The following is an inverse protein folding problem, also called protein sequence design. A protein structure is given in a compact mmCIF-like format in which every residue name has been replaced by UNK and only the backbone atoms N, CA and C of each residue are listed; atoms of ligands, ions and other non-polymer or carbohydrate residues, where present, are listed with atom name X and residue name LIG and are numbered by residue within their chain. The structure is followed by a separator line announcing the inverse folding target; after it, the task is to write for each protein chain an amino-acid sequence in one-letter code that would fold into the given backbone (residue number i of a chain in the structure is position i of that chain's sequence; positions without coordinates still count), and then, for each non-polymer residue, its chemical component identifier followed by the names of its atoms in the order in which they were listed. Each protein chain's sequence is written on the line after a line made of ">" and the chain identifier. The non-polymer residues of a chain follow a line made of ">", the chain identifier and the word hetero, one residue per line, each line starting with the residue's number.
data_IF_409539659933
#
_entry.id   IF_409539659933
#
_cell.length_a   1.000
_cell.length_b   1.000
_cell.length_c   1.000
_cell.angle_alpha   90.00
_cell.angle_beta   90.00
_cell.angle_gamma   90.00
#
_symmetry.space_group_name_H-M   'P 1'
#
loop_
_entity.id
_entity.type
_entity.pdbx_description
1 polymer ?
#
# COMPACT_ATOMS: atom_id res chain seq x y z
N UNK A 1 3.99 -36.73 5.54
CA UNK A 1 2.89 -37.32 4.44
C UNK A 1 1.92 -36.11 4.02
N UNK A 2 1.94 -35.19 4.79
CA UNK A 2 0.79 -34.00 4.67
C UNK A 2 1.57 -33.01 3.50
N UNK A 3 2.76 -33.12 3.53
CA UNK A 3 3.40 -32.43 2.34
C UNK A 3 3.89 -32.71 1.28
N UNK A 4 4.10 -34.00 1.09
CA UNK A 4 4.53 -34.92 -0.36
C UNK A 4 2.91 -34.97 -1.37
N UNK A 5 1.61 -34.89 -0.24
CA UNK A 5 0.04 -35.04 -0.90
C UNK A 5 0.27 -33.63 -1.37
N UNK A 6 0.58 -32.61 -0.83
CA UNK A 6 0.43 -31.09 -1.21
C UNK A 6 1.11 -30.92 -2.27
N UNK A 7 2.34 -31.42 -2.68
CA UNK A 7 2.83 -30.89 -3.79
C UNK A 7 2.73 -31.64 -5.36
N UNK A 8 2.04 -32.89 -4.62
CA UNK A 8 1.42 -33.97 -6.00
C UNK A 8 -0.18 -32.85 -6.21
N UNK A 9 -0.60 -32.23 -5.20
CA UNK A 9 -1.86 -32.03 -5.72
C UNK A 9 -1.77 -30.50 -6.58
N UNK A 10 -1.02 -29.55 -6.23
CA UNK A 10 -0.51 -28.17 -6.58
C UNK A 10 0.27 -29.04 -7.97
N UNK A 11 0.91 -29.72 -8.30
CA UNK A 11 1.62 -30.04 -9.65
C UNK A 11 0.77 -30.83 -10.53
N UNK A 12 -0.43 -30.94 -10.12
CA UNK A 12 -1.74 -31.84 -10.80
C UNK A 12 -2.28 -30.07 -11.32
N UNK A 13 -2.77 -29.20 -10.54
CA UNK A 13 -3.47 -27.78 -10.98
C UNK A 13 -2.65 -27.18 -11.89
N UNK A 14 -1.20 -27.38 -11.99
CA UNK A 14 -0.57 -26.92 -12.93
C UNK A 14 -0.30 -27.31 -13.58
N UNK A 15 0.01 -28.74 -14.00
CA UNK A 15 -0.44 -29.58 -15.34
C UNK A 15 -1.87 -29.14 -16.14
N UNK A 16 -2.58 -29.56 -15.16
CA UNK A 16 -4.21 -29.35 -16.01
C UNK A 16 -3.86 -27.75 -16.46
N UNK A 17 -3.63 -26.54 -15.89
CA UNK A 17 -3.01 -25.55 -16.64
C UNK A 17 -2.61 -25.26 -17.81
N UNK A 18 -1.47 -25.60 -17.26
CA UNK A 18 -0.37 -26.02 -18.53
C UNK A 18 -1.17 -26.44 -19.66
N UNK A 19 -2.32 -27.75 -19.84
CA UNK A 19 -2.79 -28.58 -20.95
C UNK A 19 -3.88 -27.72 -21.58
N UNK A 20 -5.03 -27.09 -20.51
CA UNK A 20 -5.71 -26.30 -21.14
C UNK A 20 -5.35 -24.59 -21.56
N UNK A 21 -4.49 -24.03 -20.96
CA UNK A 21 -3.97 -22.73 -21.32
C UNK A 21 -2.54 -22.68 -21.80
N UNK A 22 -1.75 -23.60 -21.93
CA UNK A 22 -0.51 -23.76 -22.71
C UNK A 22 0.51 -23.46 -21.14
N UNK A 23 0.22 -22.11 -20.34
CA UNK A 23 1.15 -22.22 -19.15
C UNK A 23 0.13 -22.32 -18.18
N UNK A 24 0.59 -22.42 -16.25
CA UNK A 24 0.02 -22.01 -15.03
C UNK A 24 1.04 -20.37 -14.93
N UNK A 25 0.26 -19.68 -14.41
CA UNK A 25 0.63 -18.36 -13.80
C UNK A 25 0.47 -18.58 -12.16
N UNK A 26 2.03 -17.78 -11.32
CA UNK A 26 1.50 -17.16 -10.59
C UNK A 26 1.97 -16.06 -10.15
N UNK A 27 0.91 -15.07 -9.47
CA UNK A 27 0.83 -13.62 -9.11
C UNK A 27 0.94 -13.85 -7.56
N UNK A 28 2.29 -12.93 -7.40
CA UNK A 28 2.34 -12.73 -6.07
C UNK A 28 1.89 -10.71 -6.01
N UNK A 29 1.67 -10.92 -4.69
CA UNK A 29 1.24 -9.10 -4.90
C UNK A 29 2.13 -8.41 -4.59
N UNK A 30 1.89 -7.06 -4.90
CA UNK A 30 3.15 -6.09 -3.90
C UNK A 30 2.96 -6.08 -2.28
N UNK A 31 4.30 -6.21 -1.54
CA UNK A 31 3.82 -5.70 -0.49
C UNK A 31 4.38 -3.66 0.09
N UNK A 32 4.70 -3.40 1.16
CA UNK A 32 4.66 -1.82 1.49
C UNK A 32 6.66 -1.64 0.62
N UNK A 33 7.40 -2.54 0.62
CA UNK A 33 8.37 -2.15 0.10
C UNK A 33 8.88 -2.86 -1.66
N UNK A 34 8.42 -4.11 -1.53
CA UNK A 34 8.62 -4.78 -2.94
C UNK A 34 7.71 -4.76 -4.27
N UNK A 35 7.59 -4.70 -5.24
CA UNK A 35 6.72 -4.64 -6.12
C UNK A 35 6.28 -6.09 -6.47
N UNK A 36 5.07 -6.29 -6.42
CA UNK A 36 4.25 -7.61 -7.34
C UNK A 36 5.11 -7.97 -8.82
N UNK A 37 4.91 -9.40 -9.04
CA UNK A 37 5.11 -10.09 -9.61
C UNK A 37 4.12 -11.38 -10.27
N UNK A 38 4.16 -11.38 -11.53
CA UNK A 38 3.55 -13.12 -12.09
C UNK A 38 4.98 -13.62 -13.05
N UNK A 39 4.87 -14.83 -13.08
CA UNK A 39 5.62 -15.37 -13.42
C UNK A 39 4.93 -16.65 -14.41
N UNK A 40 5.59 -17.60 -15.47
CA UNK A 40 4.77 -18.65 -16.32
C UNK A 40 4.95 -19.85 -15.08
N UNK A 41 4.64 -20.82 -15.55
CA UNK A 41 5.19 -22.46 -15.31
C UNK A 41 4.50 -23.18 -16.63
N UNK A 42 5.32 -24.28 -16.86
CA UNK A 42 5.60 -24.80 -18.38
C UNK A 42 5.42 -24.50 -19.45
N UNK A 43 6.07 -23.35 -19.56
CA UNK A 43 6.20 -22.70 -20.75
C UNK A 43 7.64 -23.41 -21.41
N UNK A 44 8.52 -24.21 -20.38
CA UNK A 44 9.97 -24.79 -21.07
C UNK A 44 9.31 -26.34 -21.10
N UNK A 45 8.29 -26.80 -19.98
CA UNK A 45 7.85 -28.00 -20.00
C UNK A 45 6.97 -28.86 -21.62
N UNK A 46 6.67 -28.09 -21.84
CA UNK A 46 5.56 -27.99 -23.17
C UNK A 46 5.96 -27.45 -24.46
N UNK A 47 6.62 -26.35 -24.66
CA UNK A 47 7.17 -25.64 -25.68
C UNK A 47 8.83 -26.01 -25.66
N UNK A 48 9.56 -25.52 -24.72
CA UNK A 48 10.82 -25.69 -24.58
C UNK A 48 11.28 -24.24 -24.51
N UNK A 49 10.56 -23.68 -24.42
CA UNK A 49 10.82 -21.87 -24.30
C UNK A 49 10.96 -21.51 -22.81
N UNK A 50 11.74 -20.78 -22.30
CA UNK A 50 12.15 -19.96 -21.49
C UNK A 50 10.48 -19.59 -20.24
N UNK A 51 10.23 -19.87 -19.55
CA UNK A 51 9.80 -19.07 -18.38
C UNK A 51 9.41 -17.50 -18.38
N UNK A 52 8.31 -16.95 -18.39
CA UNK A 52 8.46 -15.74 -18.52
C UNK A 52 7.91 -14.77 -16.89
N UNK A 53 8.96 -13.67 -16.46
CA UNK A 53 8.75 -13.32 -15.43
C UNK A 53 8.56 -11.85 -15.72
N UNK A 54 7.36 -11.15 -14.93
CA UNK A 54 6.76 -9.51 -15.35
C UNK A 54 6.73 -8.79 -13.79
N UNK A 55 7.23 -8.03 -13.65
CA UNK A 55 7.13 -7.03 -12.24
C UNK A 55 6.55 -5.88 -12.22
N UNK A 56 5.66 -5.43 -11.66
CA UNK A 56 5.34 -3.90 -11.46
C UNK A 56 4.13 -3.65 -11.48
N UNK A 57 3.62 -4.15 -12.88
CA UNK A 57 2.36 -4.40 -13.65
C UNK A 57 1.12 -4.93 -13.02
N UNK A 58 0.24 -4.33 -13.21
CA UNK A 58 -1.31 -4.99 -12.31
C UNK A 58 -0.99 -6.31 -12.78
N UNK A 59 -1.77 -7.03 -11.76
CA UNK A 59 -1.34 -9.14 -12.49
C UNK A 59 -2.46 -9.32 -13.56
N UNK A 60 -3.55 -8.41 -13.93
CA UNK A 60 -4.35 -8.78 -15.03
C UNK A 60 -3.66 -8.66 -16.43
N UNK A 61 -3.12 -7.46 -16.62
CA UNK A 61 -2.66 -6.66 -17.44
C UNK A 61 -1.06 -7.85 -17.55
N UNK A 62 -0.14 -8.11 -16.63
CA UNK A 62 0.53 -9.20 -16.64
C UNK A 62 0.37 -10.43 -17.06
N UNK A 63 -1.25 -10.87 -16.92
CA UNK A 63 -1.27 -12.12 -17.20
C UNK A 63 -1.74 -12.43 -18.75
N UNK A 64 -2.46 -11.20 -18.71
CA UNK A 64 -3.11 -10.77 -20.53
C UNK A 64 -1.28 -11.20 -21.07
N UNK A 65 -0.58 -10.28 -20.94
CA UNK A 65 0.90 -10.17 -21.69
C UNK A 65 1.34 -11.66 -21.94
N UNK A 66 1.71 -12.12 -20.55
CA UNK A 66 2.11 -13.35 -20.69
C UNK A 66 1.53 -14.49 -21.45
N UNK A 67 -0.12 -14.74 -21.19
CA UNK A 67 -1.10 -15.46 -21.88
C UNK A 67 -0.63 -14.96 -23.75
N UNK A 68 -1.05 -13.89 -24.15
CA UNK A 68 -0.73 -13.55 -25.08
C UNK A 68 1.19 -14.25 -25.98
N UNK A 69 2.03 -14.05 -24.80
CA UNK A 69 3.55 -14.76 -25.26
C UNK A 69 3.20 -16.26 -25.14
N UNK A 70 2.56 -16.77 -24.51
CA UNK A 70 2.24 -18.45 -25.02
C UNK A 70 1.55 -18.89 -26.29
N UNK A 71 0.64 -18.08 -26.43
CA UNK A 71 -0.28 -18.12 -28.13
C UNK A 71 0.92 -18.07 -28.93
N UNK A 72 1.57 -17.09 -28.90
CA UNK A 72 2.42 -17.14 -30.04
C UNK A 72 3.56 -17.81 -29.74
N UNK A 73 4.29 -18.42 -28.71
CA UNK A 73 5.05 -19.16 -28.87
C UNK A 73 4.51 -20.44 -29.20
N UNK A 74 2.99 -21.17 -28.96
CA UNK A 74 2.41 -22.24 -29.56
C UNK A 74 2.28 -21.78 -31.00
N UNK A 75 2.08 -20.86 -31.70
CA UNK A 75 1.86 -20.45 -33.53
C UNK A 75 3.48 -20.73 -33.35
N UNK A 76 4.60 -20.91 -32.81
CA UNK A 76 5.83 -21.06 -33.41
C UNK A 76 6.66 -19.63 -33.84
N UNK A 77 5.81 -18.65 -33.26
CA UNK A 77 6.66 -17.21 -33.22
C UNK A 77 7.15 -17.03 -31.51
N UNK A 78 8.00 -17.81 -31.09
CA UNK A 78 8.53 -17.48 -29.85
C UNK A 78 9.18 -15.94 -29.73
N UNK A 79 9.03 -15.46 -28.64
CA UNK A 79 10.14 -14.40 -28.48
C UNK A 79 11.10 -14.29 -28.09
N UNK A 80 12.16 -13.62 -28.33
CA UNK A 80 13.31 -13.79 -28.52
C UNK A 80 14.21 -12.86 -27.81
N UNK A 81 15.51 -13.18 -27.04
CA UNK A 81 15.91 -11.83 -25.82
C UNK A 81 16.35 -10.61 -26.46
N UNK A 82 16.54 -9.79 -26.14
CA UNK A 82 17.25 -8.65 -26.09
C UNK A 82 16.60 -7.61 -27.24
N UNK A 83 15.07 -7.86 -27.90
CA UNK A 83 14.94 -7.08 -28.47
C UNK A 83 13.86 -6.29 -28.66
N UNK A 84 12.86 -4.77 -29.12
CA UNK A 84 11.92 -5.10 -28.80
C UNK A 84 10.50 -5.14 -29.43
N UNK A 85 9.64 -5.10 -28.93
CA UNK A 85 8.49 -5.74 -29.20
C UNK A 85 7.06 -4.82 -29.06
N UNK A 86 6.73 -4.81 -30.19
CA UNK A 86 5.35 -4.12 -30.24
C UNK A 86 3.42 -5.09 -30.10
N UNK A 87 2.95 -4.68 -29.71
CA UNK A 87 1.31 -5.48 -29.64
C UNK A 87 1.39 -6.23 -28.03
N UNK A 88 2.43 -6.40 -27.48
CA UNK A 88 1.98 -6.72 -26.23
C UNK A 88 1.64 -6.01 -25.09
N UNK A 89 2.02 -4.96 -24.84
CA UNK A 89 1.81 -3.96 -24.04
C UNK A 89 1.07 -2.63 -25.54
N UNK A 90 -0.44 -2.34 -25.16
CA UNK A 90 -0.85 -0.97 -26.25
C UNK A 90 -0.59 0.08 -25.88
N UNK A 91 0.54 0.33 -26.98
CA UNK A 91 0.92 2.41 -27.48
C UNK A 91 2.42 1.95 -27.27
N UNK A 92 3.18 0.67 -26.56
CA UNK A 92 4.58 0.42 -26.06
C UNK A 92 5.14 -0.72 -26.23
N UNK A 93 6.94 -0.32 -26.87
CA UNK A 93 7.97 -1.42 -27.28
C UNK A 93 7.65 -2.28 -25.78
N UNK A 94 8.29 -3.46 -25.13
CA UNK A 94 8.22 -4.26 -24.64
C UNK A 94 9.44 -5.02 -24.90
N UNK A 95 10.66 -6.03 -23.97
CA UNK A 95 11.92 -6.33 -24.19
C UNK A 95 11.90 -7.33 -23.55
N UNK A 96 12.55 -8.30 -23.95
CA UNK A 96 12.49 -9.81 -23.03
C UNK A 96 14.18 -9.52 -22.95
N UNK A 97 14.67 -9.80 -21.78
CA UNK A 97 15.94 -9.90 -20.90
C UNK A 97 16.56 -11.46 -20.33
N UNK A 98 17.69 -12.30 -20.61
CA UNK A 98 17.62 -13.48 -19.77
C UNK A 98 17.76 -13.07 -18.04
N UNK A 99 17.38 -13.89 -17.41
CA UNK A 99 17.54 -14.01 -16.09
C UNK A 99 18.44 -14.67 -15.74
N UNK A 100 19.11 -14.16 -14.91
CA UNK A 100 20.16 -14.47 -14.13
C UNK A 100 19.94 -15.79 -13.07
N UNK A 101 20.58 -16.91 -12.90
CA UNK A 101 20.34 -18.26 -12.19
C UNK A 101 20.10 -17.88 -10.94
N UNK A 102 21.11 -16.49 -10.49
CA UNK A 102 21.48 -16.18 -9.25
C UNK A 102 19.94 -15.32 -8.43
N UNK A 103 19.19 -15.28 -9.33
CA UNK A 103 18.21 -15.01 -8.64
C UNK A 103 16.48 -15.93 -8.55
N UNK A 104 16.99 -17.20 -9.13
CA UNK A 104 15.94 -18.33 -9.75
C UNK A 104 15.38 -18.56 -8.10
N UNK A 105 15.95 -18.59 -7.06
CA UNK A 105 15.55 -19.41 -5.52
C UNK A 105 14.89 -17.79 -5.27
N UNK A 106 14.79 -16.88 -5.07
CA UNK A 106 14.54 -15.72 -4.91
C UNK A 106 12.87 -15.28 -5.26
N UNK A 107 12.64 -15.19 -6.82
CA UNK A 107 11.40 -15.48 -7.60
C UNK A 107 10.13 -16.42 -7.97
N UNK A 108 11.47 -17.54 -8.08
CA UNK A 108 10.64 -18.92 -9.03
C UNK A 108 10.20 -19.98 -8.19
N UNK A 109 10.02 -20.12 -7.27
CA UNK A 109 9.46 -21.06 -6.12
C UNK A 109 8.93 -22.04 -6.64
N UNK A 110 7.81 -21.66 -7.01
CA UNK A 110 6.98 -22.91 -7.47
C UNK A 110 7.17 -23.35 -8.56
N UNK A 111 8.19 -22.97 -9.43
CA UNK A 111 8.49 -23.48 -10.83
C UNK A 111 9.89 -24.45 -10.25
N UNK A 112 10.59 -24.00 -9.57
CA UNK A 112 11.49 -24.85 -8.97
C UNK A 112 11.17 -26.01 -8.18
N UNK A 113 10.19 -26.22 -7.86
CA UNK A 113 9.61 -27.13 -7.31
C UNK A 113 8.90 -27.99 -8.02
N UNK A 114 8.20 -27.60 -9.31
CA UNK A 114 7.31 -28.23 -10.51
C UNK A 114 8.70 -29.01 -11.01
N UNK A 115 9.69 -28.26 -11.44
CA UNK A 115 11.21 -28.77 -12.36
C UNK A 115 12.19 -29.50 -10.87
N UNK A 116 11.67 -30.24 -9.89
CA UNK A 116 12.33 -31.48 -8.97
C UNK A 116 13.60 -30.67 -8.38
N UNK A 117 13.44 -29.44 -8.09
CA UNK A 117 14.03 -28.31 -7.38
C UNK A 117 15.55 -28.25 -8.29
N UNK A 118 15.60 -28.49 -9.32
CA UNK A 118 16.30 -28.36 -9.81
C UNK A 118 17.33 -27.28 -10.69
N UNK A 119 15.95 -26.51 -10.71
CA UNK A 119 16.38 -24.79 -11.79
C UNK A 119 16.83 -24.55 -12.81
N UNK A 120 17.26 -26.13 -13.36
CA UNK A 120 17.58 -26.71 -14.46
C UNK A 120 16.40 -26.29 -15.54
N UNK A 121 15.73 -24.73 -15.83
CA UNK A 121 15.24 -24.47 -16.84
C UNK A 121 15.42 -22.83 -17.50
N UNK A 122 15.44 -22.06 -18.86
CA UNK A 122 15.66 -20.91 -18.54
C UNK A 122 14.31 -19.75 -18.42
N UNK A 123 14.53 -18.66 -18.38
CA UNK A 123 13.66 -17.84 -17.75
C UNK A 123 14.24 -16.50 -18.52
N UNK A 124 13.10 -15.38 -18.83
CA UNK A 124 12.81 -14.20 -19.78
C UNK A 124 12.53 -13.39 -18.66
N UNK A 125 12.87 -12.42 -18.20
CA UNK A 125 12.15 -11.11 -17.86
C UNK A 125 11.47 -10.32 -19.09
N UNK A 126 10.44 -9.80 -18.75
CA UNK A 126 9.32 -8.90 -19.76
C UNK A 126 9.65 -7.65 -18.82
N UNK A 127 10.63 -6.69 -19.49
CA UNK A 127 10.36 -5.64 -19.74
C UNK A 127 9.82 -4.46 -20.24
N UNK A 128 8.85 -3.08 -19.44
CA UNK A 128 8.37 -2.89 -19.75
C UNK A 128 8.71 -1.16 -19.89
N UNK A 129 8.00 -0.30 -20.87
CA UNK A 129 8.93 1.17 -20.82
C UNK A 129 8.01 2.01 -20.01
N UNK A 130 8.79 3.29 -19.55
CA UNK A 130 8.00 4.46 -18.91
C UNK A 130 6.60 5.20 -19.75
N UNK A 131 6.10 6.16 -19.54
CA UNK A 131 5.11 7.06 -20.49
C UNK A 131 6.03 7.48 -21.93
N UNK A 132 7.20 7.31 -21.70
CA UNK A 132 8.17 8.31 -23.10
C UNK A 132 7.94 7.35 -23.89
N UNK A 133 8.12 5.92 -23.58
CA UNK A 133 8.72 4.83 -24.00
C UNK A 133 10.22 4.09 -24.30
N UNK A 134 10.68 4.93 -22.84
CA UNK A 134 11.77 4.46 -22.53
C UNK A 134 11.95 3.38 -21.85
N UNK A 135 13.13 2.50 -21.89
CA UNK A 135 13.61 1.65 -20.72
C UNK A 135 14.24 1.64 -19.97
N UNK A 136 14.19 1.24 -18.41
CA UNK A 136 14.67 1.42 -17.50
C UNK A 136 16.31 1.77 -17.07
N UNK A 137 16.97 1.69 -18.52
CA UNK A 137 18.64 1.41 -18.93
C UNK A 137 18.93 2.80 -19.91
N UNK A 138 17.60 3.46 -20.36
CA UNK A 138 17.68 4.56 -21.19
C UNK A 138 17.99 6.10 -20.50
N UNK A 139 18.27 6.67 -21.10
CA UNK A 139 18.73 8.34 -20.06
C UNK A 139 17.01 8.70 -20.10
N UNK A 140 17.04 9.48 -19.17
CA UNK A 140 15.51 10.30 -18.94
C UNK A 140 14.55 9.32 -18.83
N UNK A 141 14.94 7.84 -18.72
CA UNK A 141 13.78 7.05 -17.83
C UNK A 141 12.93 7.36 -16.51
N UNK A 142 11.89 7.53 -16.34
CA UNK A 142 11.21 8.27 -15.44
C UNK A 142 11.76 7.02 -13.90
N UNK A 143 12.34 7.98 -13.38
CA UNK A 143 12.95 7.81 -12.44
C UNK A 143 12.06 6.97 -10.74
N UNK A 144 10.86 7.51 -10.55
CA UNK A 144 9.98 7.01 -9.78
C UNK A 144 9.34 5.64 -9.96
N UNK A 145 10.20 4.69 -11.55
CA UNK A 145 9.59 3.29 -11.77
C UNK A 145 11.10 2.68 -11.57
N UNK A 146 12.00 2.95 -11.35
CA UNK A 146 13.32 2.38 -11.48
C UNK A 146 13.18 1.54 -10.90
N UNK A 147 12.55 1.26 -9.51
CA UNK A 147 12.50 0.39 -8.57
C UNK A 147 11.33 -0.65 -8.59
N UNK A 148 10.16 -0.39 -9.67
CA UNK A 148 9.07 -1.20 -9.70
C UNK A 148 9.53 -2.34 -10.59
N UNK A 149 10.24 -2.29 -11.51
CA UNK A 149 10.90 -3.32 -11.84
C UNK A 149 12.21 -3.94 -11.66
N UNK A 150 13.32 -5.05 -10.73
CA UNK A 150 14.08 -5.34 -10.59
C UNK A 150 15.05 -5.55 -11.81
N UNK A 151 15.84 -5.47 -12.50
CA UNK A 151 16.40 -6.09 -13.56
C UNK A 151 16.96 -7.33 -13.21
N UNK A 152 16.78 -8.18 -13.56
CA UNK A 152 17.46 -9.64 -13.34
C UNK A 152 18.35 -10.05 -14.28
N UNK A 153 19.05 -9.64 -15.67
CA UNK A 153 19.97 -10.19 -15.72
C UNK A 153 21.22 -9.68 -15.61
N UNK A 154 21.26 -8.59 -14.37
CA UNK A 154 22.28 -7.59 -13.74
C UNK A 154 22.14 -7.43 -12.30
N UNK A 155 22.62 -7.00 -11.27
CA UNK A 155 22.60 -6.49 -10.10
C UNK A 155 22.84 -8.19 -9.27
N UNK A 156 23.04 -9.26 -9.78
CA UNK A 156 22.71 -10.29 -8.59
C UNK A 156 23.75 -9.80 -7.43
N UNK A 157 24.57 -9.24 -7.32
CA UNK A 157 25.23 -8.99 -5.98
C UNK A 157 25.00 -8.34 -5.52
N UNK A 158 23.53 -6.93 -5.94
CA UNK A 158 23.19 -5.70 -4.84
C UNK A 158 21.62 -6.14 -5.36
N UNK A 159 20.93 -6.99 -4.78
CA UNK A 159 19.36 -7.31 -4.58
C UNK A 159 18.50 -5.98 -4.43
N UNK A 160 19.22 -5.28 -3.64
CA UNK A 160 18.21 -3.87 -2.95
C UNK A 160 17.19 -3.56 -4.13
N UNK A 161 16.16 -2.49 -3.72
CA UNK A 161 15.70 -1.89 -4.19
C UNK A 161 15.65 -0.56 -3.96
N UNK A 162 16.73 -0.24 -3.61
CA UNK A 162 17.71 0.97 -3.34
C UNK A 162 18.49 1.68 -4.09
N UNK A 163 18.97 2.65 -4.31
CA UNK A 163 20.29 2.95 -4.71
C UNK A 163 21.21 2.31 -3.92
N UNK A 164 22.64 2.53 -4.92
CA UNK A 164 23.57 1.82 -4.10
C UNK A 164 24.53 2.49 -3.36
N UNK A 165 24.19 4.08 -3.07
CA UNK A 165 24.87 4.85 -2.30
C UNK A 165 23.95 5.51 -2.05
N UNK A 166 23.13 4.89 -1.17
CA UNK A 166 21.39 5.20 -0.01
C UNK A 166 22.53 5.11 1.30
N UNK A 167 22.66 6.13 2.23
CA UNK A 167 22.84 6.36 3.18
C UNK A 167 21.93 5.44 4.30
N UNK A 168 23.12 4.22 5.54
CA UNK A 168 22.53 3.36 6.02
C UNK A 168 23.38 3.48 7.36
N UNK A 169 22.48 3.28 8.48
CA UNK A 169 23.28 3.38 9.68
C UNK A 169 23.89 2.08 9.56
N UNK A 170 24.94 1.82 10.78
CA UNK A 170 26.31 0.97 11.10
C UNK A 170 26.61 1.38 12.48
N UNK A 171 26.98 0.22 13.13
CA UNK A 171 28.08 0.58 13.97
C UNK A 171 30.06 0.87 13.70
N UNK A 172 30.30 1.13 14.45
CA UNK A 172 31.60 1.11 14.52
C UNK A 172 32.57 -0.07 14.91
N UNK A 173 32.28 -0.71 15.42
CA UNK A 173 32.27 -2.18 15.42
C UNK A 173 32.25 -2.86 13.68
N UNK A 174 31.63 -2.82 13.37
CA UNK A 174 31.19 -3.28 12.06
C UNK A 174 32.23 -3.29 11.03
N UNK A 175 32.76 -1.40 10.79
CA UNK A 175 33.44 -0.77 10.28
C UNK A 175 35.18 -1.59 10.72
N UNK A 176 35.38 -2.27 11.67
CA UNK A 176 36.21 -2.57 12.38
C UNK A 176 36.88 -4.48 12.64
N UNK A 177 35.27 -5.07 11.63
CA UNK A 177 35.59 -6.48 11.73
C UNK A 177 34.47 -7.21 11.84
N UNK A 178 33.74 -6.65 12.66
CA UNK A 178 32.65 -7.39 13.56
C UNK A 178 31.82 -7.92 12.79
N UNK A 179 30.90 -8.69 12.76
CA UNK A 179 30.09 -9.69 11.88
C UNK A 179 28.60 -8.41 12.23
N UNK A 180 27.98 -8.08 11.27
CA UNK A 180 26.50 -8.08 11.07
C UNK A 180 25.83 -9.16 11.55
N UNK A 181 25.09 -8.64 12.62
CA UNK A 181 24.17 -9.76 13.63
C UNK A 181 22.74 -9.56 13.16
N UNK A 182 22.66 -8.28 13.52
CA UNK A 182 21.04 -7.71 13.26
C UNK A 182 20.73 -6.75 12.04
N UNK A 183 20.05 -6.74 11.71
CA UNK A 183 19.47 -5.76 10.87
C UNK A 183 17.87 -5.28 10.85
N UNK A 184 17.36 -3.88 10.51
CA UNK A 184 16.87 -3.40 10.87
C UNK A 184 15.89 -2.65 9.29
N UNK A 185 14.97 -2.67 8.91
CA UNK A 185 14.05 -2.11 8.02
C UNK A 185 12.93 -1.25 8.90
N UNK A 186 13.36 -0.37 9.29
CA UNK A 186 12.51 0.99 9.95
C UNK A 186 10.94 1.58 9.22
N UNK A 187 9.98 1.77 9.91
CA UNK A 187 8.93 2.00 9.13
C UNK A 187 9.08 3.55 8.59
N UNK A 188 10.01 3.92 9.31
CA UNK A 188 10.16 5.09 7.93
C UNK A 188 11.39 5.09 6.75
N UNK A 189 11.50 3.68 6.20
CA UNK A 189 12.28 3.08 5.36
C UNK A 189 13.98 3.26 5.60
N UNK A 190 14.33 3.94 6.26
CA UNK A 190 16.12 3.06 7.04
C UNK A 190 16.71 2.52 7.25
N UNK A 191 17.40 1.77 6.72
CA UNK A 191 18.23 0.18 6.71
C UNK A 191 19.16 0.54 7.84
N UNK A 192 19.60 -0.35 8.79
CA UNK A 192 20.58 -0.10 9.59
C UNK A 192 21.14 -1.88 10.38
N UNK A 193 22.26 -1.67 10.17
CA UNK A 193 22.89 -3.20 10.33
C UNK A 193 24.10 -3.08 11.70
N UNK A 194 23.53 -3.89 12.43
CA UNK A 194 24.54 -3.89 14.16
C UNK A 194 24.95 -5.56 14.46
N UNK A 195 25.70 -5.15 15.05
CA UNK A 195 27.00 -6.59 15.50
C UNK A 195 26.14 -6.64 16.96
N UNK A 196 25.22 -6.15 17.53
CA UNK A 196 24.86 -6.41 18.90
C UNK A 196 23.88 -5.40 19.02
N UNK A 197 22.32 -6.47 19.88
CA UNK A 197 21.31 -5.54 19.90
C UNK A 197 21.59 -4.14 20.94
N UNK A 198 20.32 -3.17 20.28
CA UNK A 198 20.77 -2.04 20.77
C UNK A 198 22.32 -1.31 20.85
N UNK A 199 22.52 -0.64 19.76
CA UNK A 199 23.77 0.45 19.75
C UNK A 199 23.66 1.53 20.44
N UNK A 200 24.74 2.25 21.00
CA UNK A 200 24.54 3.23 21.51
C UNK A 200 24.87 4.52 20.28
N UNK A 201 24.57 5.82 20.52
CA UNK A 201 24.43 6.68 19.33
C UNK A 201 25.68 7.18 19.14
N UNK A 202 27.44 6.93 19.95
CA UNK A 202 28.03 7.34 19.92
C UNK A 202 29.21 5.96 18.85
N UNK A 203 28.55 5.09 18.76
CA UNK A 203 29.38 3.59 17.93
C UNK A 203 28.29 3.65 16.55
N UNK A 204 27.20 4.89 16.56
CA UNK A 204 26.87 5.29 15.18
C UNK A 204 27.48 5.81 14.06
N UNK A 205 27.71 5.32 12.89
CA UNK A 205 27.97 5.46 11.75
C UNK A 205 27.43 5.42 10.54
N UNK A 206 27.04 6.47 8.91
CA UNK A 206 26.44 6.25 8.41
C UNK A 206 27.41 6.29 7.09
N UNK A 207 27.02 5.26 6.45
CA UNK A 207 27.66 4.99 5.37
C UNK A 207 26.60 4.16 4.06
N UNK A 208 27.39 3.88 3.06
CA UNK A 208 26.72 3.58 1.83
C UNK A 208 25.72 2.31 2.14
N UNK A 209 25.00 1.88 1.38
CA UNK A 209 24.64 0.46 1.43
C UNK A 209 25.06 -0.14 0.86
N UNK A 210 26.09 0.20 -0.20
CA UNK A 210 26.64 -1.00 -0.96
C UNK A 210 28.11 -1.54 -0.45
N UNK A 211 28.79 -0.56 0.76
CA UNK A 211 29.50 -0.85 1.87
C UNK A 211 29.13 -1.72 2.40
N UNK A 212 28.28 -1.67 3.15
CA UNK A 212 27.32 -2.93 3.91
C UNK A 212 27.22 -4.52 3.19
N UNK A 213 26.71 -4.27 1.83
CA UNK A 213 27.12 -5.67 1.11
C UNK A 213 28.20 -5.44 0.86
N UNK A 214 29.41 -5.22 0.80
CA UNK A 214 30.60 -5.43 0.75
C UNK A 214 31.41 -5.86 1.71
N UNK A 215 30.78 -5.89 2.83
CA UNK A 215 31.30 -5.94 4.02
C UNK A 215 30.56 -7.38 3.60
N UNK A 216 29.31 -7.86 3.72
CA UNK A 216 28.80 -8.82 3.67
C UNK A 216 27.71 -9.20 2.43
N UNK A 217 27.97 -9.83 1.79
CA UNK A 217 27.19 -10.24 0.79
C UNK A 217 25.69 -11.09 1.50
N UNK A 218 25.89 -11.93 2.18
CA UNK A 218 24.70 -12.98 2.85
C UNK A 218 23.37 -11.26 2.81
N UNK A 219 23.89 -10.34 3.22
CA UNK A 219 22.60 -9.24 2.64
C UNK A 219 21.63 -9.34 1.91
N UNK A 220 22.18 -9.74 0.43
CA UNK A 220 21.49 -10.18 -0.38
C UNK A 220 20.38 -11.28 -0.31
N UNK A 221 20.09 -11.92 1.06
CA UNK A 221 19.61 -12.92 1.20
C UNK A 221 18.22 -12.37 1.56
N UNK A 222 18.40 -11.21 2.51
CA UNK A 222 17.44 -10.40 3.23
C UNK A 222 17.04 -9.03 2.76
N UNK A 223 17.22 -8.90 1.37
CA UNK A 223 16.93 -7.48 0.79
C UNK A 223 15.33 -7.79 0.54
N UNK A 224 14.84 -8.12 1.11
CA UNK A 224 12.98 -8.21 1.15
C UNK A 224 12.36 -8.03 1.83
N UNK A 225 12.83 -7.78 3.28
CA UNK A 225 12.56 -7.00 4.28
C UNK A 225 11.70 -6.03 4.10
N UNK A 226 10.25 -6.00 4.85
CA UNK A 226 9.80 -5.43 4.21
C UNK A 226 9.57 -3.77 5.68
N UNK A 227 9.19 -2.54 5.23
CA UNK A 227 8.94 -1.52 6.60
C UNK A 227 8.64 -1.93 7.79
N UNK A 228 9.11 -2.13 8.78
CA UNK A 228 8.80 -2.77 10.01
C UNK A 228 9.23 -3.96 10.16
N UNK A 229 10.52 -4.23 9.44
CA UNK A 229 10.76 -5.74 9.83
C UNK A 229 12.68 -6.03 10.28
N UNK A 230 12.59 -6.83 11.08
CA UNK A 230 14.00 -6.82 11.37
C UNK A 230 14.47 -8.65 10.97
N UNK A 231 16.03 -8.44 10.81
CA UNK A 231 16.59 -9.57 10.64
C UNK A 231 17.37 -9.57 11.63
N UNK A 232 18.18 -11.68 11.95
CA UNK A 232 18.94 -11.76 12.92
C UNK A 232 19.79 -12.73 12.40
N UNK A 233 20.92 -13.21 13.15
CA UNK A 233 21.46 -14.20 12.91
C UNK A 233 22.51 -14.83 14.17
N UNK A 234 22.81 -16.02 14.69
CA UNK A 234 23.44 -15.83 15.94
C UNK A 234 25.08 -15.72 15.52
N UNK A 235 25.55 -16.04 14.25
CA UNK A 235 26.66 -15.70 13.88
C UNK A 235 26.93 -15.36 12.30
N UNK A 236 28.26 -14.91 11.65
CA UNK A 236 28.18 -14.84 10.13
C UNK A 236 28.07 -15.61 9.37
N UNK A 237 28.17 -16.72 9.95
CA UNK A 237 28.05 -18.17 8.82
C UNK A 237 26.69 -18.77 9.24
N UNK A 238 25.42 -18.53 10.00
CA UNK A 238 24.15 -18.81 10.14
C UNK A 238 23.30 -18.03 8.95
N UNK A 239 22.57 -18.98 9.19
CA UNK A 239 21.06 -18.69 8.08
C UNK A 239 20.20 -17.19 8.71
N UNK A 240 20.16 -16.48 7.99
CA UNK A 240 19.01 -15.15 8.67
C UNK A 240 17.81 -15.73 9.08
N UNK A 241 17.29 -15.01 10.25
CA UNK A 241 16.06 -15.08 10.84
C UNK A 241 15.19 -13.92 10.37
N UNK A 242 13.88 -14.07 10.12
CA UNK A 242 13.63 -12.79 10.24
C UNK A 242 11.75 -12.37 10.74
N UNK A 243 11.29 -11.46 11.10
CA UNK A 243 9.96 -11.09 11.59
C UNK A 243 10.02 -9.91 11.52
N UNK A 244 8.53 -9.35 11.55
CA UNK A 244 7.86 -8.08 11.69
C UNK A 244 8.39 -7.49 13.08
N UNK A 245 9.10 -6.72 12.91
CA UNK A 245 9.16 -5.85 14.12
C UNK A 245 8.66 -4.45 14.27
N UNK A 246 7.78 -4.44 15.28
CA UNK A 246 7.20 -3.13 15.80
C UNK A 246 8.18 -2.08 16.57
N UNK A 247 8.99 -1.04 16.62
CA UNK A 247 9.91 -0.66 17.17
C UNK A 247 9.30 -0.10 18.39
N UNK A 248 8.81 -0.68 19.17
CA UNK A 248 8.89 -0.41 20.84
C UNK A 248 8.92 0.57 20.98
N UNK A 249 10.38 1.21 20.59
CA UNK A 249 11.27 2.67 21.10
C UNK A 249 10.77 3.84 19.90
N UNK A 250 10.21 3.61 18.71
CA UNK A 250 9.12 4.42 18.30
C UNK A 250 7.45 4.78 18.74
N UNK A 251 7.53 4.12 20.41
CA UNK A 251 6.48 5.25 20.62
C UNK A 251 6.95 6.58 19.96
N UNK A 252 6.47 6.77 18.61
CA UNK A 252 5.88 7.94 18.42
C UNK A 252 4.73 8.25 19.73
N UNK A 253 5.07 9.00 20.69
CA UNK A 253 4.24 8.89 22.10
C UNK A 253 2.67 8.65 21.78
N UNK A 254 2.28 7.45 21.64
CA UNK A 254 1.11 6.94 21.57
C UNK A 254 0.23 8.06 22.08
N UNK A 255 -0.39 9.30 21.59
CA UNK A 255 -1.08 10.05 22.14
C UNK A 255 -2.44 9.60 22.12
N UNK A 256 -2.69 8.69 23.26
CA UNK A 256 -3.65 7.52 23.15
C UNK A 256 -5.26 8.80 23.39
N UNK A 257 -5.27 8.90 22.56
CA UNK A 257 -6.36 9.67 22.06
C UNK A 257 -8.08 8.79 22.20
N UNK A 258 -8.49 9.43 23.46
CA UNK A 258 -9.99 8.93 23.84
C UNK A 258 -10.97 9.35 22.61
N UNK A 259 -12.18 8.69 22.57
CA UNK A 259 -13.27 9.35 21.83
C UNK A 259 -13.40 10.40 22.19
N UNK A 260 -13.61 11.08 23.26
CA UNK A 260 -13.84 12.45 23.69
C UNK A 260 -12.66 13.30 23.41
N UNK A 261 -11.77 13.11 22.63
CA UNK A 261 -10.15 13.94 21.91
C UNK A 261 -10.70 13.71 20.39
N UNK A 262 -11.79 12.69 19.87
CA UNK A 262 -12.20 12.81 18.56
C UNK A 262 -13.65 13.43 18.43
N UNK A 263 -14.02 13.80 19.18
CA UNK A 263 -15.50 14.09 18.94
C UNK A 263 -15.78 15.58 19.11
N UNK A 264 -16.93 15.96 18.82
CA UNK A 264 -17.29 17.12 19.67
C UNK A 264 -18.31 17.44 20.47
N UNK A 265 -18.18 18.56 21.51
CA UNK A 265 -19.22 18.51 22.67
C UNK A 265 -20.81 19.06 21.60
N UNK A 266 -21.52 18.83 21.48
CA UNK A 266 -22.73 18.54 20.88
C UNK A 266 -23.40 19.36 21.28
N UNK A 267 -23.50 19.49 22.80
CA UNK A 267 -24.52 20.48 23.63
C UNK A 267 -23.82 22.16 23.13
N UNK A 268 -22.72 22.43 22.62
CA UNK A 268 -22.22 23.48 22.19
C UNK A 268 -22.73 23.82 20.67
N UNK A 269 -23.17 23.03 19.79
CA UNK A 269 -23.81 22.82 18.46
C UNK A 269 -24.82 23.89 18.44
N UNK A 270 -25.23 24.53 17.65
CA UNK A 270 -26.48 24.40 16.76
C UNK A 270 -27.14 23.47 16.33
N UNK A 271 -27.98 22.48 16.97
CA UNK A 271 -28.31 21.35 15.87
C UNK A 271 -28.58 21.59 14.09
N UNK A 272 -29.52 23.06 14.43
CA UNK A 272 -30.17 23.34 12.93
C UNK A 272 -29.01 23.58 11.86
N UNK A 273 -28.26 24.20 12.63
CA UNK A 273 -26.67 24.26 11.62
C UNK A 273 -26.06 23.27 10.87
N UNK A 274 -26.25 21.65 11.83
CA UNK A 274 -25.78 20.78 10.80
C UNK A 274 -26.40 19.57 10.02
N UNK A 275 -27.80 19.69 10.56
CA UNK A 275 -29.26 19.26 9.85
C UNK A 275 -29.97 19.81 8.85
N UNK A 276 -29.72 20.97 8.77
CA UNK A 276 -31.09 21.51 7.75
C UNK A 276 -30.49 21.14 6.61
N UNK A 277 -29.26 21.22 5.82
CA UNK A 277 -29.06 20.70 4.29
C UNK A 277 -29.24 19.52 4.30
N UNK A 278 -29.12 18.33 5.49
CA UNK A 278 -29.03 16.98 5.17
C UNK A 278 -30.34 16.24 5.64
N UNK A 279 -31.67 17.34 6.14
CA UNK A 279 -33.05 16.48 6.18
C UNK A 279 -33.66 15.99 4.85
N UNK A 280 -32.81 16.11 3.54
CA UNK A 280 -33.13 15.16 2.40
C UNK A 280 -32.90 13.72 2.61
N UNK A 281 -32.12 13.42 3.62
CA UNK A 281 -31.13 11.67 4.04
C UNK A 281 -31.87 11.46 5.28
N UNK A 282 -32.27 12.48 6.21
CA UNK A 282 -32.02 12.08 7.39
C UNK A 282 -33.10 12.50 8.31
N UNK A 283 -34.47 12.72 7.67
CA UNK A 283 -35.45 13.44 8.04
C UNK A 283 -36.12 12.32 8.66
N UNK A 284 -36.70 12.60 9.53
CA UNK A 284 -37.61 11.80 10.67
C UNK A 284 -36.19 11.06 12.21
N UNK A 285 -35.45 11.24 11.87
CA UNK A 285 -34.21 10.87 12.96
C UNK A 285 -34.59 11.11 13.95
N UNK A 286 -34.74 10.60 15.59
CA UNK A 286 -34.73 11.31 16.68
C UNK A 286 -33.81 12.40 16.90
N UNK A 287 -32.37 12.13 17.39
CA UNK A 287 -31.58 12.61 17.89
C UNK A 287 -30.35 12.63 17.64
N UNK A 288 -29.52 13.84 17.42
CA UNK A 288 -28.13 13.30 16.95
C UNK A 288 -27.19 12.62 18.28
N UNK A 289 -26.97 11.48 18.20
CA UNK A 289 -25.80 11.33 19.18
C UNK A 289 -24.19 11.52 19.46
N UNK A 290 -24.21 12.01 18.20
CA UNK A 290 -22.19 12.33 18.44
C UNK A 290 -21.95 12.71 17.19
N UNK A 291 -21.07 13.90 17.29
CA UNK A 291 -20.37 14.60 16.05
C UNK A 291 -18.92 14.41 15.81
N UNK A 292 -17.93 13.80 14.96
CA UNK A 292 -16.64 13.73 15.02
C UNK A 292 -16.07 14.57 14.50
N UNK A 293 -14.97 14.93 15.05
CA UNK A 293 -13.56 15.93 14.56
C UNK A 293 -13.76 16.15 13.37
N UNK A 294 -14.16 14.97 12.40
CA UNK A 294 -14.16 15.26 11.01
C UNK A 294 -15.39 15.44 10.26
N UNK A 295 -16.52 15.55 10.77
CA UNK A 295 -17.87 15.89 10.18
C UNK A 295 -18.44 15.29 10.24
N UNK A 296 -18.45 13.87 10.53
CA UNK A 296 -19.15 12.92 10.40
C UNK A 296 -20.53 13.20 11.78
N UNK A 297 -21.85 12.45 11.50
CA UNK A 297 -22.90 12.08 12.66
C UNK A 297 -23.14 10.92 12.94
N UNK A 298 -23.55 10.27 14.42
CA UNK A 298 -24.19 9.26 14.35
C UNK A 298 -25.48 9.88 14.92
N UNK A 299 -26.55 9.17 14.04
CA UNK A 299 -27.77 9.46 14.67
C UNK A 299 -28.78 8.48 15.31
N UNK A 300 -29.77 8.45 16.03
CA UNK A 300 -30.67 7.41 16.52
C UNK A 300 -32.32 7.56 15.49
N UNK A 301 -32.21 6.67 14.74
CA UNK A 301 -33.48 6.29 13.88
C UNK A 301 -34.64 5.75 14.98
N UNK A 302 -35.75 6.09 13.85
CA UNK A 302 -37.01 5.95 14.14
C UNK A 302 -37.49 4.52 15.33
N UNK A 303 -36.34 3.58 15.02
CA UNK A 303 -36.50 2.35 15.76
C UNK A 303 -35.54 2.19 16.63
N UNK A 304 -35.01 3.64 16.94
CA UNK A 304 -34.36 3.36 18.04
C UNK A 304 -32.64 2.52 17.44
N UNK A 305 -32.47 2.60 16.45
CA UNK A 305 -31.18 1.80 16.00
C UNK A 305 -30.53 3.03 15.79
N UNK A 306 -28.88 2.69 16.08
CA UNK A 306 -27.70 4.31 15.11
C UNK A 306 -27.22 3.47 14.15
N UNK A 307 -27.04 4.73 13.59
CA UNK A 307 -26.89 5.05 11.91
C UNK A 307 -25.77 5.75 12.03
N UNK A 308 -24.95 5.55 11.33
CA UNK A 308 -23.77 6.35 11.05
C UNK A 308 -24.09 7.54 9.35
N UNK A 309 -23.76 8.84 9.39
CA UNK A 309 -23.80 9.22 8.10
C UNK A 309 -22.48 9.99 7.82
N UNK A 310 -22.34 9.38 6.92
CA UNK A 310 -20.96 9.89 6.45
C UNK A 310 -21.16 11.18 5.71
N UNK A 311 -20.34 12.41 6.15
CA UNK A 311 -20.53 13.55 5.13
C UNK A 311 -19.82 14.44 3.89
N UNK A 312 -18.59 12.77 3.81
CA UNK A 312 -17.78 13.11 2.80
C UNK A 312 -18.56 12.20 1.41
N UNK A 313 -19.44 11.43 1.41
CA UNK A 313 -19.95 10.44 0.43
C UNK A 313 -21.34 10.17 0.26
N UNK A 314 -22.42 10.94 1.62
CA UNK A 314 -23.79 11.10 2.10
C UNK A 314 -24.49 9.77 1.87
N UNK A 315 -23.79 8.49 2.29
CA UNK A 315 -24.25 7.44 2.69
C UNK A 315 -24.64 7.35 3.86
N UNK A 316 -26.01 7.00 4.38
CA UNK A 316 -26.30 6.42 5.88
C UNK A 316 -26.34 4.95 5.86
N UNK A 317 -25.83 4.27 7.07
CA UNK A 317 -25.55 3.08 7.42
C UNK A 317 -25.76 2.54 8.66
N UNK A 318 -26.65 1.72 8.76
CA UNK A 318 -26.66 1.57 9.92
C UNK A 318 -25.47 0.47 10.99
N UNK A 319 -25.09 1.28 12.27
CA UNK A 319 -24.26 0.31 12.68
C UNK A 319 -24.39 0.27 14.18
N UNK A 320 -25.32 -0.07 14.78
CA UNK A 320 -25.64 -0.95 16.24
C UNK A 320 -26.98 -0.55 16.28
N UNK A 321 -27.38 -1.75 16.46
CA UNK A 321 -29.09 -2.10 16.99
C UNK A 321 -29.81 -1.24 18.29
N UNK A 322 -28.76 -0.92 18.98
CA UNK A 322 -29.21 0.11 20.23
C UNK A 322 -28.23 1.39 20.44
N UNK A 323 -28.14 2.15 21.42
CA UNK A 323 -27.28 3.12 21.97
C UNK A 323 -26.38 2.19 22.47
N UNK A 324 -26.61 0.85 23.13
CA UNK A 324 -25.31 0.42 24.16
C UNK A 324 -24.13 -0.15 23.32
N UNK A 325 -24.79 -0.84 22.29
CA UNK A 325 -24.10 -1.53 21.29
C UNK A 325 -23.00 -0.93 20.56
N UNK A 326 -23.85 0.30 20.39
CA UNK A 326 -22.92 1.41 19.74
C UNK A 326 -21.90 1.83 20.80
N UNK A 327 -21.54 1.99 21.95
CA UNK A 327 -21.24 2.18 23.13
C UNK A 327 -19.72 1.56 23.13
N UNK A 328 -20.26 0.33 23.09
CA UNK A 328 -19.26 -1.13 22.92
C UNK A 328 -18.69 -1.29 21.25
N UNK A 329 -18.85 -1.07 20.50
CA UNK A 329 -18.42 -1.11 18.60
C UNK A 329 -17.52 -0.10 19.29
N UNK A 330 -17.63 1.57 19.57
CA UNK A 330 -17.00 2.73 19.58
C UNK A 330 -15.50 2.33 20.55
N UNK A 331 -15.43 1.02 21.35
CA UNK A 331 -14.63 0.82 22.12
C UNK A 331 -13.66 -0.26 21.19
N UNK A 332 -13.92 -0.65 19.89
CA UNK A 332 -12.96 -1.68 19.07
C UNK A 332 -12.25 -0.95 18.30
N UNK A 333 -11.30 -1.12 18.66
CA UNK A 333 -9.92 -0.58 17.64
C UNK A 333 -10.20 -0.29 16.28
N UNK A 334 -10.61 -1.42 15.30
CA UNK A 334 -11.18 -1.29 14.08
C UNK A 334 -12.06 0.07 13.59
N UNK A 335 -13.27 -0.33 14.90
CA UNK A 335 -14.34 1.10 14.06
C UNK A 335 -13.80 2.18 14.82
N UNK A 336 -12.92 2.50 15.60
CA UNK A 336 -12.54 3.52 16.49
C UNK A 336 -11.69 4.08 15.08
N UNK A 337 -10.72 3.40 14.22
CA UNK A 337 -10.50 4.04 13.36
C UNK A 337 -11.18 4.19 11.76
N UNK A 338 -12.17 3.56 11.59
CA UNK A 338 -13.43 3.72 10.67
C UNK A 338 -14.06 4.42 10.65
N UNK A 339 -14.28 5.19 12.06
CA UNK A 339 -15.30 6.26 11.98
C UNK A 339 -14.84 6.84 12.42
N UNK A 340 -13.75 7.43 13.13
CA UNK A 340 -12.84 8.61 14.14
C UNK A 340 -12.06 9.28 13.56
N UNK A 341 -11.23 8.63 12.66
CA UNK A 341 -9.44 8.71 12.24
C UNK A 341 -8.52 9.09 12.85
N UNK A 342 -8.38 8.11 14.20
CA UNK A 342 -7.22 8.70 15.50
C UNK A 342 -6.17 8.75 14.62
N UNK A 343 -5.75 7.89 13.77
CA UNK A 343 -4.53 8.54 13.26
C UNK A 343 -4.51 9.32 12.38
N UNK A 344 -4.98 9.90 11.35
CA UNK A 344 -5.01 11.30 10.83
C UNK A 344 -5.38 12.07 11.69
N UNK A 345 -5.74 12.20 12.83
CA UNK A 345 -6.10 13.21 13.53
C UNK A 345 -5.06 13.83 14.26
N UNK A 346 -4.05 12.31 14.94
CA UNK A 346 -2.47 12.33 15.38
C UNK A 346 -1.72 13.22 14.20
N UNK A 347 -1.77 12.54 13.20
CA UNK A 347 -0.93 13.26 12.12
C UNK A 347 -1.05 15.04 12.09
N UNK A 348 -2.17 15.04 11.88
CA UNK A 348 -2.77 16.80 12.06
C UNK A 348 -1.82 17.59 13.40
N UNK A 349 -2.33 16.92 14.22
CA UNK A 349 -1.99 17.31 16.17
C UNK A 349 -0.37 17.78 15.85
N UNK A 350 0.46 16.23 15.47
CA UNK A 350 2.30 16.42 15.37
C UNK A 350 2.38 17.82 14.12
N UNK A 351 1.59 17.99 13.39
CA UNK A 351 1.85 19.05 12.48
C UNK A 351 1.00 20.45 12.42
N UNK A 352 0.79 20.54 13.89
CA UNK A 352 0.17 22.04 14.79
C UNK A 352 -1.03 22.28 13.82
N UNK A 353 -1.70 21.51 13.22
CA UNK A 353 -2.82 22.21 12.81
C UNK A 353 -3.96 21.43 14.01
N UNK A 354 -4.36 22.80 14.34
CA UNK A 354 -5.38 23.10 15.51
C UNK A 354 -6.61 22.93 15.11
N UNK A 355 -7.52 22.38 15.81
CA UNK A 355 -9.19 22.90 15.34
C UNK A 355 -9.09 24.01 16.51
N UNK A 356 -10.33 25.06 16.10
CA UNK A 356 -11.20 26.33 17.19
C UNK A 356 -12.41 25.80 17.24
N UNK A 357 -12.70 25.84 18.35
CA UNK A 357 -14.16 25.76 18.81
C UNK A 357 -15.32 25.43 18.35
N UNK A 358 -15.49 26.36 17.18
CA UNK A 358 -16.95 26.57 15.94
C UNK A 358 -16.05 25.48 14.65
N UNK A 359 -15.05 25.04 14.43
CA UNK A 359 -14.48 24.26 13.49
C UNK A 359 -14.09 22.60 13.94
N UNK A 360 -14.27 21.96 12.47
CA UNK A 360 -13.82 20.38 12.77
C UNK A 360 -12.92 20.41 11.47
N UNK A 361 -12.58 19.10 11.34
CA UNK A 361 -11.26 18.91 9.81
C UNK A 361 -12.36 18.58 8.90
N UNK A 362 -12.36 19.43 7.61
CA UNK A 362 -12.83 19.04 6.17
C UNK A 362 -12.07 18.65 5.48
N UNK A 363 -12.29 17.98 4.22
CA UNK A 363 -11.86 17.71 3.55
C UNK A 363 -11.74 18.72 2.43
N UNK A 364 -10.61 18.90 2.00
CA UNK A 364 -10.22 19.77 0.52
C UNK A 364 -11.02 19.47 -0.80
N UNK A 365 -10.74 18.23 -0.99
CA UNK A 365 -11.54 17.46 -2.03
C UNK A 365 -13.09 16.36 -1.40
N UNK A 366 -14.07 16.32 -1.31
CA UNK A 366 -14.39 15.38 -0.92
C UNK A 366 -14.60 14.12 -1.69
N UNK A 367 -14.44 12.18 -0.24
CA UNK A 367 -14.05 11.02 -0.76
C UNK A 367 -14.82 10.70 -2.00
N UNK A 368 -16.16 11.52 -2.55
CA UNK A 368 -17.00 10.73 -3.35
C UNK A 368 -16.52 11.07 -4.36
N UNK A 369 -15.52 12.95 -4.53
CA UNK A 369 -15.02 13.00 -5.76
C UNK A 369 -13.72 12.87 -6.29
N UNK A 370 -13.43 11.84 -5.12
CA UNK A 370 -11.86 11.14 -5.30
C UNK A 370 -10.87 11.50 -4.62
N UNK A 371 -11.70 12.25 -3.23
CA UNK A 371 -10.82 12.87 -2.51
C UNK A 371 -9.79 11.61 -1.37
N UNK A 372 -8.74 12.03 -1.19
CA UNK A 372 -8.27 10.83 -0.22
C UNK A 372 -7.92 11.35 1.37
N UNK A 373 -7.49 10.42 2.23
CA UNK A 373 -7.16 10.63 3.50
C UNK A 373 -6.58 11.00 3.81
N UNK A 374 -5.66 11.91 3.57
CA UNK A 374 -4.23 12.31 4.09
C UNK A 374 -4.47 13.56 4.15
N UNK A 375 -3.76 14.13 5.48
CA UNK A 375 -3.44 15.35 5.63
C UNK A 375 -3.58 16.65 5.00
N UNK A 376 -2.33 16.38 3.76
CA UNK A 376 -2.62 17.27 2.33
C UNK A 376 -4.11 17.94 2.15
N UNK A 377 -5.31 16.68 2.12
CA UNK A 377 -6.76 16.96 1.71
C UNK A 377 -7.32 17.25 3.14
N UNK A 378 -6.39 17.83 3.87
CA UNK A 378 -7.48 18.37 5.56
C UNK A 378 -7.40 19.70 5.67
N UNK A 379 -8.66 20.05 6.12
CA UNK A 379 -8.32 22.01 6.64
C UNK A 379 -9.29 21.48 7.18
N UNK A 380 -8.69 23.19 8.30
CA UNK A 380 -9.82 23.64 9.88
C UNK A 380 -11.15 24.17 8.67
N UNK A 381 -12.35 24.01 9.23
CA UNK A 381 -13.58 24.64 8.31
C UNK A 381 -14.74 24.32 9.44
N UNK A 382 -15.08 25.39 9.45
CA UNK A 382 -16.27 26.05 10.43
C UNK A 382 -17.44 25.06 10.43
N UNK A 383 -18.18 24.58 11.19
CA UNK A 383 -18.86 23.64 11.42
C UNK A 383 -20.32 23.61 10.47
N UNK A 384 -20.63 24.82 10.90
CA UNK A 384 -21.60 25.32 9.47
C UNK A 384 -21.86 25.38 8.43
N UNK A 385 -20.61 25.58 8.00
CA UNK A 385 -19.95 25.71 6.44
C UNK A 385 -19.88 24.20 5.96
N UNK A 386 -19.20 23.28 6.73
CA UNK A 386 -19.19 22.12 6.32
C UNK A 386 -20.19 20.70 6.08
N UNK A 387 -21.18 21.20 7.18
CA UNK A 387 -22.56 20.81 7.03
C UNK A 387 -23.64 21.23 5.47
N UNK A 388 -23.52 22.79 5.77
CA UNK A 388 -24.09 22.96 4.40
C UNK A 388 -23.44 23.03 2.93
N UNK A 389 -22.39 23.26 2.98
CA UNK A 389 -21.72 22.90 1.70
C UNK A 389 -22.11 21.41 1.04
N UNK A 390 -21.37 20.08 2.59
CA UNK A 390 -21.19 19.21 1.73
C UNK A 390 -22.88 18.76 1.25
N UNK A 391 -23.85 18.87 2.87
CA UNK A 391 -25.11 18.91 1.94
C UNK A 391 -25.83 19.31 0.75
N UNK A 392 -25.28 20.11 0.17
CA UNK A 392 -25.88 20.68 -0.96
C UNK A 392 -25.41 20.08 -1.90
N UNK A 393 -23.68 19.70 -1.85
CA UNK A 393 -23.25 18.81 -2.97
C UNK A 393 -24.00 17.41 -3.57
N UNK A 394 -23.93 16.82 -2.18
CA UNK A 394 -24.03 15.53 -2.21
C UNK A 394 -25.86 15.23 -2.43
N UNK A 395 -26.48 16.37 -2.16
CA UNK A 395 -27.82 16.48 -2.65
C UNK A 395 -28.00 16.75 -4.43
N UNK A 396 -27.14 17.19 -4.88
CA UNK A 396 -27.50 17.08 -5.90
C UNK A 396 -26.25 15.75 -6.65
N UNK A 397 -25.37 15.17 -6.01
CA UNK A 397 -24.90 14.11 -6.67
C UNK A 397 -26.06 12.62 -6.26
N UNK A 398 -26.65 12.87 -5.70
CA UNK A 398 -27.51 11.67 -5.18
C UNK A 398 -28.32 10.37 -6.21
N UNK A 399 -28.34 11.13 -6.93
CA UNK A 399 -29.29 10.63 -8.41
C UNK A 399 -28.19 10.26 -9.97
N UNK A 400 -26.82 10.76 -9.38
CA UNK A 400 -25.96 10.48 -10.85
C UNK A 400 -25.11 9.46 -10.93
N UNK A 401 -25.12 8.70 -12.00
CA UNK A 401 -24.29 7.58 -11.79
C UNK A 401 -23.05 8.08 -11.90
N UNK A 402 -22.27 6.94 -11.73
CA UNK A 402 -20.75 6.35 -11.14
C UNK A 402 -20.01 7.45 -12.51
N UNK A 403 -18.97 8.10 -12.73
CA UNK A 403 -18.19 8.37 -13.40
C UNK A 403 -18.90 9.46 -14.11
N UNK A 404 -19.82 9.98 -13.73
CA UNK A 404 -20.14 11.48 -14.41
C UNK A 404 -19.95 12.58 -14.03
N UNK A 405 -19.34 13.22 -15.12
CA UNK A 405 -18.83 14.55 -15.06
C UNK A 405 -19.97 16.17 -14.46
N UNK A 406 -19.46 16.43 -13.24
CA UNK A 406 -20.61 17.52 -12.90
C UNK A 406 -19.86 18.78 -12.66
N UNK A 407 -21.06 20.02 -12.48
CA UNK A 407 -20.48 21.03 -12.40
C UNK A 407 -21.20 21.62 -11.22
N UNK A 408 -20.33 21.96 -9.99
CA UNK A 408 -21.36 21.89 -8.84
C UNK A 408 -21.35 23.21 -8.39
N UNK A 409 -22.53 23.51 -8.17
CA UNK A 409 -23.51 24.58 -7.45
C UNK A 409 -23.50 25.11 -5.99
N UNK A 410 -22.61 25.86 -5.56
CA UNK A 410 -22.88 25.73 -3.91
C UNK A 410 -23.33 26.83 -3.46
N UNK A 411 -24.22 27.28 -2.88
CA UNK A 411 -24.74 28.70 -2.62
C UNK A 411 -23.93 29.23 -1.34
N UNK A 412 -23.35 30.27 -1.28
CA UNK A 412 -22.46 31.01 -0.85
C UNK A 412 -23.49 31.12 0.98
N UNK A 413 -22.74 30.62 2.10
CA UNK A 413 -22.95 30.42 2.89
C UNK A 413 -23.62 31.59 4.21
N UNK A 414 -24.40 31.87 4.29
CA UNK A 414 -25.35 32.84 4.86
C UNK A 414 -24.49 33.41 6.16
N UNK A 415 -24.46 34.62 5.70
CA UNK A 415 -23.12 34.81 6.53
C UNK A 415 -23.55 35.25 7.62
N UNK A 416 -23.35 34.65 9.40
CA UNK A 416 -24.04 34.84 10.67
C UNK A 416 -24.07 36.13 10.72
N UNK A 417 -24.77 37.54 11.17
CA UNK A 417 -24.09 39.13 11.09
C UNK A 417 -23.47 38.94 11.84
N UNK A 418 -22.00 39.75 12.04
CA UNK A 418 -21.14 40.33 12.82
C UNK A 418 -21.82 40.91 13.39
N UNK A 419 -21.87 40.52 14.82
CA UNK A 419 -22.24 41.55 15.96
C UNK A 419 -20.92 42.17 16.56
N UNK A 420 -20.87 43.35 16.52
CA UNK A 420 -19.77 44.10 16.91
C UNK A 420 -20.00 44.22 18.14
N UNK A 421 -19.69 43.71 19.48
CA UNK A 421 -19.59 44.36 20.96
C UNK A 421 -18.74 45.40 20.93
N UNK A 422 -19.10 47.10 21.68
CA UNK A 422 -18.29 48.39 22.06
C UNK A 422 -16.75 47.67 22.95
#
# INVERSE_FOLDING_TARGET
>A
MDDQFKIDEERKVILSDIEEFGCHLIAVDPDNYTPGFVYSIGLYHKYGHPEIICFGLNSEVTASIINHACHLIQNGEPPLPNQPYRGYLEGYHIQFLEVDKAFYRNYLGYAGRFYDMGFDFPALQLVWPDKQDLFPWEEHFNFDLKFKQPLLDRNANFKFYEEKDLAVYTTKQILEGDPILYVHHNEDGDWQFYSYLDPTLDDIKVVSLQEMLEIDPSLNEIYYLQYGWRAWRSSRYDDWQDERFKDESIEEPILKVNVSDLVKDINKINLNDITTEWEWLIAGYKKVLMLTKFGDMFLQNPNDEVVWLDTGTGVVTEVASSIAEFEEQLNKDEKMEEWLLPNLFIKLQSLNINLKESQIYGFQVLPILGGTYTVENIKPIDIGVHFSINGEILRQLKNMPDGTEVQLKVSNPKKKPRWKFW
#
